data_IF_994295448641
#
_entry.id   IF_994295448641
#
_cell.length_a   1.000
_cell.length_b   1.000
_cell.length_c   1.000
_cell.angle_alpha   90.00
_cell.angle_beta   90.00
_cell.angle_gamma   90.00
#
_symmetry.space_group_name_H-M   'P 1'
#
loop_
_entity.id
_entity.type
_entity.pdbx_description
1 polymer ?
#
# COMPACT_ATOMS: atom_id res chain seq x y z
N UNK A 1 -16.40 -14.60 4.22
CA UNK A 1 -16.02 -13.75 5.31
C UNK A 1 -15.54 -12.99 5.09
N UNK A 2 -14.88 -11.87 5.90
CA UNK A 2 -13.47 -10.80 6.33
C UNK A 2 -13.26 -11.80 7.26
N UNK A 3 -11.70 -11.84 7.07
CA UNK A 3 -10.78 -12.61 7.81
C UNK A 3 -9.90 -11.59 8.49
N UNK A 4 -9.41 -10.40 7.60
CA UNK A 4 -8.58 -9.89 8.48
C UNK A 4 -9.08 -8.17 8.08
N UNK A 5 -9.00 -7.67 9.10
CA UNK A 5 -8.84 -6.03 9.20
C UNK A 5 -7.59 -5.19 9.25
N UNK A 6 -7.15 -4.46 8.05
CA UNK A 6 -5.94 -3.61 8.72
C UNK A 6 -6.79 -2.31 8.68
N UNK A 7 -6.64 -1.68 9.68
CA UNK A 7 -6.86 0.19 9.43
C UNK A 7 -5.49 1.37 10.22
N UNK A 8 -5.04 1.85 9.29
CA UNK A 8 -4.44 2.96 9.89
C UNK A 8 -4.48 4.18 9.10
N UNK A 9 -5.45 5.53 10.00
CA UNK A 9 -5.71 6.44 9.88
C UNK A 9 -7.00 6.32 10.23
N UNK A 10 -7.84 7.49 10.62
CA UNK A 10 -9.45 8.17 10.58
C UNK A 10 -10.42 8.39 9.01
N UNK A 11 -11.32 7.83 8.94
CA UNK A 11 -11.67 8.15 7.66
C UNK A 11 -11.87 10.07 7.66
N UNK A 12 -11.92 10.34 8.13
CA UNK A 12 -12.23 11.73 8.11
C UNK A 12 -11.45 12.59 9.47
N UNK A 13 -11.65 14.21 9.99
CA UNK A 13 -11.49 14.80 10.80
C UNK A 13 -12.46 14.72 12.10
N UNK A 14 -11.98 13.37 12.50
CA UNK A 14 -12.52 12.27 13.54
C UNK A 14 -13.21 13.32 14.75
N UNK A 15 -12.36 14.56 15.39
CA UNK A 15 -12.37 15.28 16.08
C UNK A 15 -13.53 16.03 16.01
N UNK A 16 -14.15 16.54 14.85
CA UNK A 16 -15.47 17.74 14.74
C UNK A 16 -16.29 16.43 14.41
N UNK A 17 -17.45 16.25 15.20
CA UNK A 17 -18.61 15.37 15.27
C UNK A 17 -19.08 15.40 13.81
N UNK A 18 -19.32 16.20 13.27
CA UNK A 18 -19.87 15.91 11.78
C UNK A 18 -19.36 14.92 10.66
N UNK A 19 -18.06 15.15 10.91
CA UNK A 19 -17.21 14.73 10.12
C UNK A 19 -16.79 13.00 10.55
N UNK A 20 -16.55 13.05 11.61
CA UNK A 20 -16.53 11.27 12.01
C UNK A 20 -17.21 10.31 11.84
N UNK A 21 -18.41 10.22 11.56
CA UNK A 21 -19.32 9.20 11.59
C UNK A 21 -18.48 7.93 10.63
N UNK A 22 -18.25 8.14 10.00
CA UNK A 22 -17.63 7.30 8.81
C UNK A 22 -16.50 6.81 9.70
N UNK A 23 -15.62 7.38 10.21
CA UNK A 23 -14.84 6.65 11.85
C UNK A 23 -15.66 6.05 12.89
N UNK A 24 -16.67 6.27 13.11
CA UNK A 24 -17.33 5.39 14.12
C UNK A 24 -17.92 4.23 13.20
N UNK A 25 -18.62 4.85 12.12
CA UNK A 25 -19.17 3.28 11.70
C UNK A 25 -18.50 2.00 11.70
N UNK A 26 -17.23 2.92 11.32
CA UNK A 26 -15.94 1.58 11.06
C UNK A 26 -15.39 0.95 12.10
N UNK A 27 -15.21 1.85 13.19
CA UNK A 27 -14.83 1.07 14.58
C UNK A 27 -16.01 0.62 14.60
N UNK A 28 -17.60 0.40 14.48
CA UNK A 28 -18.18 -0.32 15.37
C UNK A 28 -17.83 -1.65 14.22
N UNK A 29 -17.95 -1.97 13.37
CA UNK A 29 -18.13 -3.05 12.28
C UNK A 29 -16.64 -3.80 12.45
N UNK A 30 -15.75 -3.02 12.87
CA UNK A 30 -14.09 -3.62 12.85
C UNK A 30 -14.65 -4.71 14.37
N UNK A 31 -14.88 -4.02 15.24
CA UNK A 31 -15.28 -4.54 16.34
C UNK A 31 -15.53 -5.56 16.75
N UNK A 32 -17.27 -5.80 15.87
CA UNK A 32 -18.24 -6.85 15.79
C UNK A 32 -17.20 -8.27 14.91
N UNK A 33 -16.83 -7.39 13.72
CA UNK A 33 -15.45 -8.33 13.18
C UNK A 33 -14.84 -8.97 14.32
N UNK A 34 -14.08 -8.31 14.98
CA UNK A 34 -12.89 -8.70 15.97
C UNK A 34 -13.57 -9.74 17.19
N UNK A 35 -14.72 -9.85 17.60
CA UNK A 35 -15.83 -10.42 18.61
C UNK A 35 -16.35 -11.64 17.56
N UNK A 36 -16.48 -11.28 16.58
CA UNK A 36 -16.55 -12.65 15.44
C UNK A 36 -15.55 -13.13 14.89
N UNK A 37 -13.85 -13.11 15.48
CA UNK A 37 -13.08 -14.46 15.47
C UNK A 37 -11.83 -13.41 14.21
N UNK A 38 -12.57 -12.38 13.56
CA UNK A 38 -11.67 -11.66 13.01
C UNK A 38 -10.78 -11.18 13.34
N UNK A 39 -9.19 -11.48 12.36
CA UNK A 39 -8.18 -10.21 13.02
C UNK A 39 -8.21 -9.14 12.49
N UNK A 40 -8.39 -8.16 13.83
CA UNK A 40 -8.54 -6.71 13.07
C UNK A 40 -7.13 -6.01 14.07
N UNK A 41 -6.10 -5.43 12.79
CA UNK A 41 -5.20 -5.22 13.07
C UNK A 41 -5.35 -3.19 12.59
N UNK A 42 -5.07 -2.51 14.37
CA UNK A 42 -5.64 -1.04 13.90
C UNK A 42 -4.36 -0.31 14.27
N UNK A 43 -3.76 0.60 12.97
CA UNK A 43 -2.09 1.22 13.51
C UNK A 43 -2.51 2.87 13.06
N UNK A 44 -1.56 3.73 14.28
CA UNK A 44 -1.28 4.94 14.32
C UNK A 44 -2.41 5.79 15.56
N UNK A 45 -1.37 6.61 16.30
CA UNK A 45 -2.10 7.48 17.31
C UNK A 45 -3.14 7.89 17.48
N UNK A 46 -3.56 8.56 16.29
CA UNK A 46 -5.35 9.17 15.82
C UNK A 46 -6.11 7.73 15.84
N UNK A 47 -5.89 6.79 15.07
CA UNK A 47 -6.43 5.73 14.99
C UNK A 47 -7.54 5.02 16.34
N UNK A 48 -6.23 5.29 16.93
CA UNK A 48 -6.31 4.58 18.57
C UNK A 48 -7.17 5.55 19.46
N UNK A 49 -6.84 7.10 19.37
CA UNK A 49 -7.59 7.88 19.74
C UNK A 49 -8.95 7.85 19.78
N UNK A 50 -9.04 7.80 18.00
CA UNK A 50 -10.53 7.97 18.02
C UNK A 50 -11.36 6.24 18.58
N UNK A 51 -10.69 5.46 18.52
CA UNK A 51 -11.61 4.52 19.49
C UNK A 51 -11.33 4.12 20.42
N UNK A 52 -10.42 5.19 21.56
CA UNK A 52 -11.09 5.12 22.65
C UNK A 52 -11.84 6.46 23.04
N UNK A 53 -11.92 7.69 22.22
CA UNK A 53 -13.62 8.43 22.40
C UNK A 53 -14.63 7.16 21.71
N UNK A 54 -14.38 6.19 21.73
CA UNK A 54 -15.99 5.11 20.92
C UNK A 54 -16.02 4.05 21.83
N UNK A 55 -15.07 4.02 23.32
CA UNK A 55 -15.12 2.95 24.04
C UNK A 55 -15.12 1.25 23.40
N UNK A 56 -14.30 1.52 22.32
CA UNK A 56 -14.12 -0.17 21.08
C UNK A 56 -12.87 -0.31 21.34
N UNK A 57 -12.18 0.24 21.76
CA UNK A 57 -10.34 -0.14 21.73
C UNK A 57 -10.10 -1.27 22.24
N UNK A 58 -10.55 -1.90 23.48
CA UNK A 58 -10.01 -2.93 23.99
C UNK A 58 -10.49 -4.19 23.58
N UNK A 59 -11.53 -3.78 22.31
CA UNK A 59 -12.59 -4.99 21.31
C UNK A 59 -11.46 -5.18 20.18
N UNK A 60 -10.54 -4.77 19.75
CA UNK A 60 -9.96 -4.70 18.71
C UNK A 60 -8.85 -5.91 18.87
N UNK A 61 -8.19 -6.49 18.07
CA UNK A 61 -7.11 -7.85 18.21
C UNK A 61 -5.59 -7.35 18.58
N UNK A 62 -5.18 -5.50 17.96
CA UNK A 62 -4.24 -5.51 17.62
C UNK A 62 -3.71 -3.78 17.67
N UNK A 63 -3.69 -3.25 18.31
CA UNK A 63 -3.37 -2.17 18.19
C UNK A 63 -1.94 -1.73 18.47
N UNK A 64 -1.45 -0.63 17.54
CA UNK A 64 -0.32 -0.43 16.79
C UNK A 64 -0.01 1.43 17.31
N UNK A 65 0.85 1.82 17.87
CA UNK A 65 1.29 3.07 18.00
C UNK A 65 2.07 3.60 16.73
N UNK A 66 2.63 2.76 16.60
CA UNK A 66 3.71 2.81 14.65
C UNK A 66 3.03 3.15 13.59
N UNK A 67 2.07 4.05 13.35
CA UNK A 67 0.65 4.19 12.10
C UNK A 67 1.97 3.79 10.90
N UNK A 68 3.04 4.96 10.65
CA UNK A 68 4.13 4.48 9.38
C UNK A 68 5.01 3.17 9.72
N UNK A 69 6.09 3.35 10.58
CA UNK A 69 6.32 1.43 10.81
C UNK A 69 5.39 0.69 10.89
N UNK A 70 4.37 0.32 10.86
CA UNK A 70 3.06 -0.97 11.16
C UNK A 70 2.99 -0.89 9.28
N UNK A 71 3.11 -0.02 8.51
CA UNK A 71 2.66 0.41 7.30
C UNK A 71 4.43 0.15 6.47
N UNK A 72 5.38 0.36 6.87
CA UNK A 72 6.63 0.61 6.09
C UNK A 72 6.72 -0.92 6.15
N UNK A 73 6.76 -1.67 7.20
CA UNK A 73 6.74 -3.81 7.73
C UNK A 73 5.74 -4.07 6.50
N UNK A 74 4.32 -3.67 6.41
CA UNK A 74 3.66 -4.41 5.67
C UNK A 74 3.82 -4.04 4.19
N UNK A 75 4.45 -2.99 3.97
CA UNK A 75 4.65 -2.97 2.42
C UNK A 75 6.11 -3.83 1.91
N UNK A 76 6.81 -4.31 2.87
CA UNK A 76 8.03 -5.34 3.07
C UNK A 76 8.90 -4.28 3.01
N UNK A 77 9.15 -3.17 3.50
CA UNK A 77 10.21 -2.11 3.80
C UNK A 77 11.33 -3.14 4.95
N UNK A 78 12.83 -2.69 4.07
CA UNK A 78 13.74 -3.16 5.11
C UNK A 78 13.84 -2.50 5.96
N UNK A 79 13.19 -3.21 7.48
CA UNK A 79 13.50 -2.00 8.67
C UNK A 79 14.87 -2.52 9.64
N UNK A 80 15.51 -1.22 9.80
CA UNK A 80 17.21 -1.25 10.22
C UNK A 80 16.55 -1.95 11.88
N UNK A 81 15.70 -1.09 12.49
CA UNK A 81 15.15 -1.66 14.11
C UNK A 81 14.60 -3.10 14.16
N UNK A 82 14.32 -3.86 12.78
CA UNK A 82 13.98 -4.92 12.91
C UNK A 82 14.94 -5.93 12.61
N UNK A 83 16.35 -5.78 11.35
CA UNK A 83 17.13 -6.48 11.35
C UNK A 83 18.53 -6.89 12.53
N UNK A 84 18.70 -5.63 13.63
CA UNK A 84 19.57 -5.93 14.83
C UNK A 84 18.66 -6.65 15.46
N UNK A 85 17.38 -7.60 15.44
CA UNK A 85 16.77 -8.40 16.31
C UNK A 85 17.42 -9.26 16.13
N UNK A 86 18.39 -10.15 17.37
CA UNK A 86 18.93 -11.36 17.14
C UNK A 86 17.69 -12.72 17.00
N UNK A 87 17.66 -13.65 16.17
CA UNK A 87 16.81 -14.85 15.62
C UNK A 87 17.19 -15.70 15.98
N UNK A 88 17.96 -16.55 16.76
CA UNK A 88 18.45 -17.36 16.77
C UNK A 88 17.62 -17.90 18.40
N UNK A 89 16.57 -19.24 18.03
CA UNK A 89 15.92 -19.55 19.51
C UNK A 89 14.65 -18.78 19.45
N UNK A 90 14.38 -17.88 18.42
CA UNK A 90 12.93 -17.11 18.16
C UNK A 90 11.56 -18.23 17.39
N UNK A 91 10.60 -18.28 17.83
CA UNK A 91 9.28 -18.83 17.72
C UNK A 91 9.23 -18.63 16.35
N UNK A 92 9.83 -17.30 15.54
CA UNK A 92 9.42 -16.60 14.95
C UNK A 92 10.62 -16.96 13.22
N UNK A 93 11.48 -17.54 13.57
CA UNK A 93 12.53 -17.87 13.14
C UNK A 93 12.54 -18.55 11.76
N UNK A 94 11.14 -19.59 11.55
CA UNK A 94 10.41 -20.00 10.01
C UNK A 94 9.77 -19.78 9.59
N UNK A 95 8.97 -18.82 10.14
CA UNK A 95 7.78 -18.09 9.48
C UNK A 95 8.23 -17.30 8.34
N UNK A 96 7.17 -17.44 6.76
CA UNK A 96 7.26 -17.03 5.68
C UNK A 96 6.53 -16.23 5.20
N UNK A 97 7.29 -14.93 6.07
CA UNK A 97 7.21 -13.81 5.47
C UNK A 97 8.84 -13.56 5.09
N UNK A 98 9.50 -14.28 3.98
CA UNK A 98 10.64 -14.14 3.66
C UNK A 98 10.85 -12.85 2.61
N UNK A 99 11.32 -11.64 3.91
CA UNK A 99 12.34 -10.50 2.82
C UNK A 99 12.94 -10.53 2.26
N UNK A 100 12.80 -11.42 1.20
CA UNK A 100 13.97 -11.01 0.21
C UNK A 100 13.94 -9.94 -0.37
N UNK A 101 14.86 -8.72 -0.15
CA UNK A 101 15.17 -7.79 -1.02
C UNK A 101 15.04 -7.77 -2.77
N UNK A 102 14.23 -7.80 -3.21
CA UNK A 102 13.82 -7.92 -4.54
C UNK A 102 15.64 -7.92 -5.72
N UNK A 103 15.16 -8.48 -5.75
CA UNK A 103 16.92 -8.83 -6.89
C UNK A 103 16.04 -6.97 -7.83
N UNK A 104 17.37 -6.58 -7.17
CA UNK A 104 17.07 -5.02 -8.82
C UNK A 104 16.46 -5.23 -9.86
N UNK A 105 15.49 -4.92 -9.95
CA UNK A 105 14.91 -5.58 -11.69
C UNK A 105 16.13 -5.17 -12.69
N UNK A 106 16.73 -5.57 -13.08
CA UNK A 106 17.49 -5.24 -14.27
C UNK A 106 17.09 -4.74 -15.31
N UNK A 107 17.00 -3.45 -15.72
CA UNK A 107 16.71 -2.53 -16.43
C UNK A 107 16.65 -3.31 -17.60
N UNK A 108 15.21 -3.43 -18.66
CA UNK A 108 15.38 -3.89 -20.12
C UNK A 108 16.61 -3.20 -20.49
N UNK A 109 17.37 -3.47 -21.43
CA UNK A 109 18.56 -2.92 -22.00
C UNK A 109 17.25 -2.71 -23.25
N UNK A 110 17.72 -1.16 -23.80
CA UNK A 110 17.17 0.08 -24.75
C UNK A 110 16.97 -0.62 -25.82
N UNK A 111 16.05 -1.21 -26.31
CA UNK A 111 15.36 -2.08 -27.72
C UNK A 111 16.61 -0.31 -28.61
N UNK A 112 17.12 -1.01 -29.51
CA UNK A 112 17.50 -0.53 -30.90
C UNK A 112 16.77 -0.29 -31.46
N UNK A 113 16.43 1.53 -31.02
CA UNK A 113 15.57 1.86 -32.22
C UNK A 113 15.29 1.62 -33.59
N UNK A 114 14.49 1.02 -34.29
CA UNK A 114 14.66 0.71 -35.69
C UNK A 114 15.15 1.91 -36.64
N UNK A 115 16.31 2.08 -37.28
CA UNK A 115 16.89 2.89 -38.64
C UNK A 115 15.60 3.17 -38.95
N UNK A 116 15.23 5.18 -39.02
CA UNK A 116 13.96 5.57 -40.06
C UNK A 116 14.07 4.82 -41.50
N UNK A 117 13.03 4.14 -41.42
CA UNK A 117 12.95 4.07 -43.63
C UNK A 117 12.79 5.38 -43.89
N UNK A 118 13.97 6.19 -44.52
CA UNK A 118 13.54 6.87 -45.52
C UNK A 118 12.57 6.51 -46.85
N UNK A 119 11.51 7.16 -46.82
CA UNK A 119 10.44 6.85 -48.05
C UNK A 119 11.47 7.34 -49.56
N UNK A 120 12.01 6.10 -49.90
CA UNK A 120 12.28 6.68 -51.47
C UNK A 120 11.58 8.13 -51.54
N UNK A 121 12.69 9.21 -52.00
CA UNK A 121 11.86 10.22 -52.97
C UNK A 121 10.88 10.23 -53.85
N UNK A 122 9.86 10.43 -53.82
CA UNK A 122 8.65 11.15 -54.87
C UNK A 122 9.10 11.40 -56.27
N UNK A 123 9.33 10.95 -56.77
CA UNK A 123 9.21 11.47 -58.62
C UNK A 123 8.64 12.75 -58.17
N UNK A 124 9.17 13.99 -59.00
CA UNK A 124 8.78 15.02 -59.60
C UNK A 124 7.65 14.64 -60.30
N UNK A 125 6.29 15.31 -60.05
CA UNK A 125 4.78 15.35 -61.04
C UNK A 125 5.42 15.89 -62.91
N UNK A 126 4.54 15.79 -63.58
CA UNK A 126 4.85 16.28 -64.83
C UNK A 126 4.36 17.59 -64.62
N UNK A 127 4.71 18.30 -65.30
CA UNK A 127 4.69 19.98 -65.97
C UNK A 127 3.17 19.98 -66.94
N UNK A 128 2.24 20.40 -66.67
CA UNK A 128 1.23 20.31 -67.36
C UNK A 128 0.88 21.55 -67.79
N UNK A 129 1.91 22.54 -68.44
CA UNK A 129 1.31 23.28 -69.29
C UNK A 129 2.44 23.39 -70.79
N UNK A 130 1.85 23.12 -71.75
CA UNK A 130 1.03 24.29 -72.31
C UNK A 130 0.77 23.52 -73.72
N UNK A 131 -0.55 24.23 -74.13
CA UNK A 131 -1.85 23.40 -75.29
C UNK A 131 -0.73 24.64 -76.79
N UNK A 132 -0.71 24.16 -77.52
CA UNK A 132 -0.88 25.27 -78.57
C UNK A 132 -2.28 26.18 -78.94
#
# INVERSE_FOLDING_TARGET
PVKTILWNGPLGVFEIPTFAVATRELAKVASEKALAGATVVVGGGDSIAALRQLGVADQMTHLSTGGGASLEFLEGRDMPGLAVIPTAGSPIETLPIVWRTPEPVKKPKPVKKPKPVVPATAAPEPDVTTKP
#
